data_IF_047226822418
#
_entry.id   IF_047226822418
#
_cell.length_a   1.000
_cell.length_b   1.000
_cell.length_c   1.000
_cell.angle_alpha   90.00
_cell.angle_beta   90.00
_cell.angle_gamma   90.00
#
_symmetry.space_group_name_H-M   'P 1'
#
loop_
_entity.id
_entity.type
_entity.pdbx_description
1 polymer ?
#
# COMPACT_ATOMS: atom_id res chain seq x y z
N UNK A 1 -12.58 5.21 9.26
CA UNK A 1 -12.09 4.18 8.57
C UNK A 1 -12.47 3.02 8.88
N UNK A 2 -13.32 1.99 8.69
CA UNK A 2 -13.52 1.12 9.64
C UNK A 2 -13.08 -0.23 8.32
N UNK A 3 -12.28 -1.27 9.14
CA UNK A 3 -12.03 -2.22 8.35
C UNK A 3 -10.89 -2.44 7.15
N UNK A 4 -10.11 -0.90 7.31
CA UNK A 4 -9.22 -0.38 5.99
C UNK A 4 -8.23 0.47 7.12
N UNK A 5 -6.61 -0.01 5.81
CA UNK A 5 -5.50 0.34 6.40
C UNK A 5 -5.07 1.30 5.52
N UNK A 6 -4.51 2.46 6.05
CA UNK A 6 -3.75 3.10 4.77
C UNK A 6 -2.22 2.90 4.67
N UNK A 7 -1.78 2.19 3.59
CA UNK A 7 -0.43 1.72 3.44
C UNK A 7 0.34 2.18 2.23
N UNK A 8 1.54 3.35 3.10
CA UNK A 8 2.62 3.66 2.06
C UNK A 8 3.46 2.60 1.68
N UNK A 9 3.61 2.39 0.73
CA UNK A 9 4.69 1.69 -0.35
C UNK A 9 5.66 2.29 -1.15
N UNK A 10 7.13 2.30 -1.14
CA UNK A 10 8.02 3.19 -1.60
C UNK A 10 8.91 2.34 -2.20
N UNK A 11 9.27 2.74 -3.46
CA UNK A 11 10.08 1.84 -4.35
C UNK A 11 11.18 2.69 -4.54
N UNK A 12 12.15 2.03 -5.36
CA UNK A 12 13.25 3.10 -6.13
C UNK A 12 13.02 2.91 -7.67
N UNK A 13 13.27 3.80 -8.25
CA UNK A 13 12.83 4.35 -9.78
C UNK A 13 13.91 5.29 -10.62
N UNK A 14 14.58 4.27 -11.90
CA UNK A 14 15.85 5.11 -12.33
C UNK A 14 14.85 6.13 -13.02
N UNK A 15 15.78 7.41 -12.74
CA UNK A 15 15.52 8.90 -14.19
C UNK A 15 16.02 8.72 -15.23
N UNK A 16 15.26 8.80 -16.22
CA UNK A 16 15.46 8.60 -17.65
C UNK A 16 16.49 9.11 -17.98
N UNK A 17 16.42 10.52 -17.91
CA UNK A 17 17.61 11.90 -18.30
C UNK A 17 18.60 10.84 -17.73
N UNK A 18 18.81 11.26 -16.28
CA UNK A 18 20.31 11.23 -15.47
C UNK A 18 20.91 10.24 -14.75
N UNK A 19 20.16 8.85 -15.13
CA UNK A 19 19.89 7.75 -14.30
C UNK A 19 20.31 7.64 -13.33
N UNK A 20 19.99 8.65 -12.23
CA UNK A 20 19.61 8.88 -10.88
C UNK A 20 18.82 8.30 -10.33
N UNK A 21 18.70 6.71 -9.39
CA UNK A 21 18.00 6.22 -8.44
C UNK A 21 17.06 7.53 -7.10
N UNK A 22 15.76 7.78 -7.80
CA UNK A 22 15.28 8.36 -6.51
C UNK A 22 13.90 7.41 -5.80
N UNK A 23 13.47 7.64 -5.07
CA UNK A 23 12.68 7.28 -3.95
C UNK A 23 11.18 7.57 -4.27
N UNK A 24 10.38 6.89 -5.09
CA UNK A 24 8.77 7.36 -5.28
C UNK A 24 8.04 6.47 -4.02
N UNK A 25 6.89 7.26 -3.01
CA UNK A 25 6.17 6.45 -2.66
C UNK A 25 4.73 7.12 -2.96
N UNK A 26 3.58 6.17 -2.91
CA UNK A 26 2.55 5.85 -2.85
C UNK A 26 1.65 5.19 -2.21
N UNK A 27 0.66 5.65 -2.00
CA UNK A 27 -0.68 5.09 -0.61
C UNK A 27 -1.38 4.88 -1.20
N UNK A 28 -2.15 3.52 -0.57
CA UNK A 28 -2.62 2.41 -1.24
C UNK A 28 -4.05 2.18 -0.26
N UNK A 29 -4.94 1.94 -0.18
CA UNK A 29 -6.00 1.91 1.23
C UNK A 29 -6.47 0.64 0.63
N UNK A 30 -6.08 -0.60 1.83
CA UNK A 30 -5.93 -1.92 1.69
C UNK A 30 -6.96 -2.10 2.72
N UNK A 31 -7.84 -3.42 2.62
CA UNK A 31 -8.78 -4.05 3.09
C UNK A 31 -8.19 -4.82 4.28
N UNK A 32 -8.87 -4.53 5.32
CA UNK A 32 -8.63 -5.22 6.89
C UNK A 32 -9.63 -6.01 7.46
N UNK A 33 -10.50 -7.02 7.34
CA UNK A 33 -11.62 -6.88 8.12
C UNK A 33 -11.73 -7.20 9.55
N UNK A 34 -10.75 -7.37 10.34
CA UNK A 34 -10.07 -8.14 11.57
C UNK A 34 -9.37 -6.30 12.47
N UNK A 35 -9.31 -6.20 11.79
CA UNK A 35 -8.37 -4.41 12.32
C UNK A 35 -7.02 -4.99 12.69
N UNK A 36 -6.47 -5.93 12.41
CA UNK A 36 -5.43 -6.41 13.23
C UNK A 36 -4.45 -5.29 13.27
N UNK A 37 -4.05 -4.26 12.05
CA UNK A 37 -2.88 -4.05 12.26
C UNK A 37 -2.81 -2.58 12.39
N UNK A 38 -1.86 -2.05 13.40
CA UNK A 38 -2.11 -0.50 14.01
C UNK A 38 -0.85 -0.30 12.87
N UNK A 39 -1.30 1.54 13.13
CA UNK A 39 -0.02 2.70 12.96
C UNK A 39 1.48 2.18 13.20
N UNK A 40 2.63 2.15 12.34
CA UNK A 40 3.84 1.99 12.58
C UNK A 40 3.95 -0.01 12.29
N UNK A 41 3.32 -0.52 11.60
CA UNK A 41 3.47 -2.19 11.69
C UNK A 41 3.88 -1.79 10.24
N UNK A 42 4.38 -3.32 9.84
CA UNK A 42 5.12 -3.29 8.47
C UNK A 42 4.11 -4.45 8.10
N UNK A 43 3.52 -3.91 7.00
CA UNK A 43 2.49 -5.27 6.28
C UNK A 43 2.51 -5.66 5.00
N UNK A 44 2.30 -6.24 4.59
CA UNK A 44 2.65 -6.62 2.74
C UNK A 44 1.24 -7.14 2.30
N UNK A 45 0.92 -6.23 0.78
CA UNK A 45 -0.58 -6.14 0.33
C UNK A 45 -0.16 -6.99 -0.79
N UNK A 46 -1.74 -7.37 -0.78
CA UNK A 46 -2.08 -8.39 -2.67
C UNK A 46 -3.18 -7.74 -3.09
N UNK A 47 -3.12 -7.99 -4.55
CA UNK A 47 -4.21 -7.98 -5.23
C UNK A 47 -5.50 -8.57 -4.96
N UNK A 48 -7.11 -7.74 -5.18
CA UNK A 48 -7.94 -8.63 -4.54
C UNK A 48 -8.95 -8.06 -5.02
N UNK A 49 -9.92 -8.89 -5.72
CA UNK A 49 -11.71 -8.14 -6.00
C UNK A 49 -11.48 -6.56 -5.70
N UNK A 50 -11.97 -5.96 -6.18
CA UNK A 50 -12.26 -4.29 -5.55
C UNK A 50 -13.48 -4.50 -4.73
N UNK A 51 -13.47 -4.26 -3.91
CA UNK A 51 -13.89 -4.08 -2.28
C UNK A 51 -15.03 -2.21 -2.14
N UNK A 52 -14.32 -1.65 -2.96
CA UNK A 52 -14.48 -0.17 -3.01
C UNK A 52 -14.54 0.82 -4.77
N UNK A 53 -14.43 1.77 -4.51
CA UNK A 53 -13.82 2.63 -5.99
C UNK A 53 -12.03 2.52 -5.66
N UNK A 54 -11.97 2.37 -4.56
CA UNK A 54 -10.11 2.52 -4.55
C UNK A 54 -9.60 1.55 -3.65
N UNK A 55 -10.45 0.99 -2.84
CA UNK A 55 -9.94 -0.41 -1.92
C UNK A 55 -9.75 -1.36 -2.91
N UNK A 56 -8.87 -1.86 -3.34
CA UNK A 56 -8.38 -3.10 -4.43
C UNK A 56 -7.62 -3.55 -4.05
N UNK A 57 -6.76 -3.88 -2.21
CA UNK A 57 -5.82 -4.54 -1.86
C UNK A 57 -6.01 -4.89 -0.78
N UNK A 58 -5.52 -6.14 -0.53
CA UNK A 58 -6.21 -6.70 0.89
C UNK A 58 -4.88 -6.86 1.92
N UNK A 59 -4.88 -6.17 2.91
CA UNK A 59 -3.57 -6.63 4.09
C UNK A 59 -3.11 -8.08 4.26
N UNK A 60 -1.92 -8.29 4.33
CA UNK A 60 -1.48 -9.38 4.46
C UNK A 60 -0.33 -9.27 5.45
N UNK A 61 0.20 -10.10 6.60
CA UNK A 61 1.51 -10.31 7.17
C UNK A 61 2.24 -10.71 6.44
#
# INVERSE_FOLDING_TARGET
>A
MDKTVVVKISWLKLDKKYKRRYRQSQKYQAHDPENKFKNGDNVSIIESPPISKNKKWRAVY
#
